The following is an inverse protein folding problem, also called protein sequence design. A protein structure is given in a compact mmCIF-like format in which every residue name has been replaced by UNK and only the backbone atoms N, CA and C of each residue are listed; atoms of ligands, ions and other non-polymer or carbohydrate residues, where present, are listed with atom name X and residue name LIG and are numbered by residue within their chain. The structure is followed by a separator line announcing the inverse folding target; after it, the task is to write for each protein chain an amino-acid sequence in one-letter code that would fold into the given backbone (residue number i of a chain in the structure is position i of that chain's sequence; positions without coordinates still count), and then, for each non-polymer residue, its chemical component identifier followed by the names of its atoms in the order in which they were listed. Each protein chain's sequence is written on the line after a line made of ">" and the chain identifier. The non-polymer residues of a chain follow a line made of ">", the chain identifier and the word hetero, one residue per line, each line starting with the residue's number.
data_IF_968324489371
#
_entry.id   IF_968324489371
#
_cell.length_a   1.000
_cell.length_b   1.000
_cell.length_c   1.000
_cell.angle_alpha   90.00
_cell.angle_beta   90.00
_cell.angle_gamma   90.00
#
_symmetry.space_group_name_H-M   'P 1'
#
loop_
_entity.id
_entity.type
_entity.pdbx_description
1 polymer ?
#
# COMPACT_ATOMS: atom_id res chain seq x y z
N UNK A 1 -23.93 -42.55 -14.45
CA UNK A 1 -25.23 -42.08 -14.50
C UNK A 1 -24.46 -40.20 -14.37
N UNK A 2 -24.25 -39.52 -15.21
CA UNK A 2 -23.92 -38.36 -15.50
C UNK A 2 -24.49 -37.71 -16.16
N UNK A 3 -25.11 -36.60 -14.83
CA UNK A 3 -25.96 -35.59 -15.50
C UNK A 3 -25.24 -34.30 -16.33
N UNK A 4 -24.88 -34.13 -17.44
CA UNK A 4 -24.42 -32.55 -17.93
C UNK A 4 -25.41 -32.24 -18.36
N UNK A 5 -25.59 -30.93 -17.07
CA UNK A 5 -26.05 -29.68 -17.47
C UNK A 5 -25.48 -28.86 -18.61
N UNK A 6 -26.35 -28.91 -19.81
CA UNK A 6 -25.86 -27.96 -21.00
C UNK A 6 -26.69 -26.40 -20.61
N UNK A 7 -25.61 -25.38 -19.96
CA UNK A 7 -26.41 -23.50 -20.17
C UNK A 7 -26.53 -23.59 -21.03
N UNK A 8 -28.21 -24.00 -21.79
CA UNK A 8 -28.11 -23.35 -23.38
C UNK A 8 -28.69 -21.70 -22.58
N UNK A 9 -27.87 -20.99 -23.33
CA UNK A 9 -27.59 -19.74 -23.43
C UNK A 9 -29.26 -19.00 -23.80
N UNK A 10 -30.19 -18.14 -23.48
CA UNK A 10 -31.55 -17.82 -23.69
C UNK A 10 -31.34 -17.23 -25.34
N UNK A 11 -31.78 -17.74 -26.39
CA UNK A 11 -31.71 -17.19 -27.69
C UNK A 11 -31.28 -15.73 -27.38
N UNK A 12 -30.59 -14.74 -27.83
CA UNK A 12 -30.83 -13.34 -28.49
C UNK A 12 -32.54 -13.22 -28.79
N UNK A 13 -33.19 -12.39 -28.02
CA UNK A 13 -33.92 -11.92 -28.40
C UNK A 13 -34.28 -10.57 -30.02
N UNK A 14 -34.29 -11.37 -30.85
CA UNK A 14 -34.23 -10.64 -32.32
C UNK A 14 -34.97 -9.21 -32.11
N UNK A 15 -34.86 -8.27 -33.18
CA UNK A 15 -36.20 -7.44 -33.62
C UNK A 15 -37.39 -7.77 -34.26
N UNK A 16 -37.43 -9.15 -34.43
CA UNK A 16 -38.66 -9.09 -35.41
C UNK A 16 -39.95 -9.21 -34.49
N UNK A 17 -41.09 -9.11 -34.68
CA UNK A 17 -42.10 -8.72 -34.59
C UNK A 17 -43.45 -9.49 -35.01
N UNK A 18 -44.44 -9.29 -34.43
CA UNK A 18 -45.57 -9.65 -35.26
C UNK A 18 -46.51 -8.79 -35.32
N UNK A 19 -47.23 -8.44 -36.69
CA UNK A 19 -47.83 -7.56 -37.28
C UNK A 19 -49.26 -8.00 -37.05
N UNK A 20 -50.60 -7.53 -36.91
CA UNK A 20 -51.99 -8.28 -37.07
C UNK A 20 -52.37 -6.87 -36.88
N UNK A 21 -53.94 -7.40 -38.33
CA UNK A 21 -54.97 -6.40 -38.22
C UNK A 21 -55.89 -6.89 -39.01
N UNK A 22 -56.85 -5.92 -39.23
CA UNK A 22 -58.41 -6.52 -39.69
C UNK A 22 -57.78 -5.40 -41.49
N UNK A 23 -58.24 -6.06 -42.85
CA UNK A 23 -58.13 -5.57 -43.66
C UNK A 23 -59.60 -5.28 -44.31
N UNK A 24 -60.43 -4.85 -44.84
CA UNK A 24 -61.75 -4.58 -44.95
C UNK A 24 -60.87 -4.15 -46.92
N UNK A 25 -62.45 -5.09 -47.74
CA UNK A 25 -62.33 -3.96 -48.94
C UNK A 25 -63.80 -3.66 -49.34
N UNK A 26 -63.33 -2.48 -49.71
CA UNK A 26 -64.83 -1.26 -49.76
C UNK A 26 -66.02 -1.74 -48.71
N UNK A 27 -65.08 -1.72 -47.64
CA UNK A 27 -66.11 -1.97 -45.96
C UNK A 27 -66.32 -3.24 -46.03
N UNK A 28 -66.66 -4.24 -46.20
CA UNK A 28 -66.61 -5.80 -46.25
C UNK A 28 -65.18 -6.63 -45.28
N UNK A 29 -65.14 -7.35 -44.91
CA UNK A 29 -64.09 -7.91 -44.60
C UNK A 29 -63.43 -9.10 -45.57
N UNK A 30 -61.89 -8.56 -45.80
CA UNK A 30 -61.33 -9.27 -46.69
C UNK A 30 -60.91 -10.57 -46.57
N UNK A 31 -61.09 -11.17 -48.18
CA UNK A 31 -61.16 -12.76 -47.85
C UNK A 31 -59.87 -13.09 -49.02
N UNK A 32 -58.88 -13.88 -48.73
CA UNK A 32 -57.75 -14.10 -49.67
C UNK A 32 -56.72 -14.53 -49.49
N UNK A 33 -56.09 -13.97 -50.39
CA UNK A 33 -54.24 -13.81 -50.43
C UNK A 33 -53.62 -12.77 -50.57
N UNK A 34 -52.83 -12.22 -50.14
CA UNK A 34 -52.53 -10.59 -50.34
C UNK A 34 -50.92 -10.52 -50.17
N UNK A 35 -50.62 -9.64 -51.04
CA UNK A 35 -49.55 -9.31 -50.98
C UNK A 35 -49.41 -7.71 -50.40
N UNK A 36 -48.51 -8.09 -48.82
CA UNK A 36 -48.21 -6.61 -48.39
C UNK A 36 -46.42 -5.96 -48.31
N UNK A 37 -46.74 -4.59 -48.52
CA UNK A 37 -45.87 -4.27 -48.24
C UNK A 37 -45.06 -3.12 -47.50
N UNK A 38 -44.62 -3.28 -46.18
CA UNK A 38 -44.78 -3.19 -44.38
C UNK A 38 -43.22 -1.60 -45.10
N UNK A 39 -43.22 -0.58 -44.91
CA UNK A 39 -42.56 0.30 -44.90
C UNK A 39 -42.30 1.38 -43.87
N UNK A 40 -41.24 1.25 -43.04
CA UNK A 40 -40.74 2.12 -41.80
C UNK A 40 -40.27 3.78 -42.02
N UNK A 41 -41.09 4.68 -41.41
CA UNK A 41 -40.80 6.12 -41.21
C UNK A 41 -40.55 6.37 -40.16
N UNK A 42 -39.62 7.57 -40.23
CA UNK A 42 -39.36 8.38 -38.63
C UNK A 42 -40.53 9.53 -38.66
N UNK A 43 -40.97 9.64 -37.66
CA UNK A 43 -41.94 11.19 -37.77
C UNK A 43 -41.39 12.66 -38.21
N UNK A 44 -42.39 12.97 -39.18
CA UNK A 44 -42.68 13.95 -39.95
C UNK A 44 -41.66 14.07 -41.04
N UNK A 45 -41.00 12.73 -41.59
CA UNK A 45 -40.29 12.46 -42.70
C UNK A 45 -41.33 11.78 -43.54
N UNK A 46 -41.12 11.55 -45.10
CA UNK A 46 -41.64 11.60 -46.05
C UNK A 46 -41.11 10.27 -46.80
N UNK A 47 -39.50 10.08 -46.02
CA UNK A 47 -38.99 8.89 -47.24
C UNK A 47 -38.90 7.91 -45.77
N UNK A 48 -39.00 6.51 -46.43
CA UNK A 48 -39.19 5.00 -45.77
C UNK A 48 -37.19 4.80 -45.83
N UNK A 49 -37.05 4.75 -44.04
CA UNK A 49 -35.99 4.23 -43.77
C UNK A 49 -35.70 2.82 -43.44
N UNK A 50 -36.61 2.02 -43.74
CA UNK A 50 -36.69 0.52 -43.95
C UNK A 50 -38.29 0.12 -45.01
N UNK A 51 -37.73 -1.25 -45.90
CA UNK A 51 -39.36 -2.28 -46.59
C UNK A 51 -38.82 -3.25 -46.46
N UNK A 52 -40.02 -3.91 -46.07
CA UNK A 52 -40.12 -5.24 -46.41
C UNK A 52 -41.10 -5.92 -47.13
N UNK A 53 -41.75 -6.92 -48.14
CA UNK A 53 -42.69 -7.45 -48.69
C UNK A 53 -42.63 -8.69 -48.26
N UNK A 54 -43.87 -8.85 -47.82
CA UNK A 54 -45.15 -10.33 -47.17
C UNK A 54 -45.60 -11.06 -48.56
N UNK A 55 -44.91 -11.84 -49.48
CA UNK A 55 -45.81 -12.65 -50.21
C UNK A 55 -46.75 -13.70 -49.52
N UNK A 56 -48.36 -13.64 -50.68
CA UNK A 56 -49.11 -14.64 -49.97
C UNK A 56 -49.67 -14.72 -48.94
N UNK A 57 -49.89 -13.34 -48.14
CA UNK A 57 -50.20 -13.45 -46.45
C UNK A 57 -51.74 -13.79 -46.75
N UNK A 58 -52.31 -14.66 -46.17
CA UNK A 58 -53.74 -15.14 -46.05
C UNK A 58 -54.11 -14.15 -45.03
N UNK A 59 -55.73 -13.95 -45.75
CA UNK A 59 -56.71 -13.05 -44.99
C UNK A 59 -58.02 -13.62 -44.81
N UNK A 60 -58.50 -13.50 -43.86
CA UNK A 60 -59.73 -14.51 -43.22
C UNK A 60 -60.73 -14.06 -42.46
N UNK A 61 -61.86 -13.86 -43.27
CA UNK A 61 -62.58 -12.42 -42.61
C UNK A 61 -61.77 -11.32 -42.02
N UNK A 62 -61.26 -10.63 -43.07
CA UNK A 62 -60.67 -9.66 -42.66
C UNK A 62 -59.14 -9.55 -42.26
N UNK A 63 -59.17 -10.76 -41.02
CA UNK A 63 -58.24 -10.86 -40.15
C UNK A 63 -56.52 -11.47 -40.86
N UNK A 64 -55.89 -10.93 -40.89
CA UNK A 64 -54.44 -11.05 -41.10
C UNK A 64 -53.75 -11.13 -39.67
N UNK A 65 -52.08 -11.85 -40.00
CA UNK A 65 -50.87 -12.28 -39.32
C UNK A 65 -50.10 -12.51 -39.89
N UNK A 66 -48.92 -11.34 -39.62
CA UNK A 66 -47.89 -11.41 -40.47
C UNK A 66 -46.43 -11.53 -39.40
N UNK A 67 -46.12 -12.91 -39.04
CA UNK A 67 -45.52 -13.45 -37.70
C UNK A 67 -44.07 -12.99 -37.58
N UNK A 68 -43.17 -12.60 -38.63
CA UNK A 68 -41.97 -12.32 -38.38
C UNK A 68 -41.28 -10.80 -39.48
N UNK A 69 -41.81 -9.92 -39.05
CA UNK A 69 -41.69 -8.85 -39.37
C UNK A 69 -40.31 -7.68 -38.48
N UNK A 70 -38.92 -7.69 -39.31
CA UNK A 70 -37.77 -7.52 -39.27
C UNK A 70 -37.24 -6.24 -39.70
N UNK A 71 -37.08 -4.85 -39.22
CA UNK A 71 -36.45 -4.36 -39.69
C UNK A 71 -35.05 -4.32 -39.63
N UNK A 72 -34.38 -4.92 -38.87
CA UNK A 72 -32.89 -4.64 -38.25
C UNK A 72 -32.78 -3.89 -36.86
N UNK A 73 -31.95 -4.65 -35.89
CA UNK A 73 -31.83 -3.58 -34.77
C UNK A 73 -31.46 -2.35 -35.11
N UNK A 74 -30.67 -1.62 -36.05
CA UNK A 74 -30.10 -0.52 -36.25
C UNK A 74 -30.96 0.02 -36.22
N UNK A 75 -32.65 0.28 -36.93
CA UNK A 75 -33.62 1.62 -37.20
C UNK A 75 -33.70 2.06 -35.77
N UNK A 76 -33.80 1.12 -34.58
CA UNK A 76 -34.17 1.27 -33.83
C UNK A 76 -33.12 2.13 -32.35
N UNK A 77 -32.04 1.97 -32.78
CA UNK A 77 -31.02 2.86 -31.89
C UNK A 77 -31.02 3.98 -31.80
N UNK A 78 -31.98 4.98 -32.33
CA UNK A 78 -31.69 6.45 -31.96
C UNK A 78 -33.05 7.08 -31.53
N UNK A 79 -34.04 6.01 -30.81
CA UNK A 79 -35.03 6.47 -29.89
C UNK A 79 -36.06 7.69 -30.70
N UNK A 80 -35.89 7.81 -31.73
CA UNK A 80 -36.89 8.41 -32.41
C UNK A 80 -38.44 7.53 -32.71
N UNK A 81 -39.42 8.26 -33.34
CA UNK A 81 -40.89 7.81 -33.23
C UNK A 81 -40.75 7.52 -34.54
N UNK A 82 -41.34 5.67 -34.47
CA UNK A 82 -40.98 4.94 -35.68
C UNK A 82 -42.94 4.71 -35.91
N UNK A 83 -42.99 5.12 -37.24
CA UNK A 83 -44.28 4.49 -38.29
C UNK A 83 -44.22 3.92 -39.45
N UNK A 84 -45.23 2.81 -39.17
CA UNK A 84 -45.46 2.06 -40.31
C UNK A 84 -46.45 2.47 -41.09
N UNK A 85 -45.87 2.30 -42.43
CA UNK A 85 -47.13 2.34 -43.66
C UNK A 85 -46.86 0.75 -44.35
N UNK A 86 -48.50 0.90 -44.41
CA UNK A 86 -48.72 -0.60 -44.28
C UNK A 86 -49.51 -0.43 -46.23
N UNK A 87 -48.89 -0.85 -47.37
CA UNK A 87 -49.52 -1.24 -48.22
C UNK A 87 -49.65 -2.54 -48.97
N UNK A 88 -50.86 -2.96 -49.49
CA UNK A 88 -51.78 -4.36 -50.18
C UNK A 88 -51.95 -4.22 -51.14
N UNK A 89 -52.28 -5.43 -52.10
CA UNK A 89 -52.54 -5.51 -53.29
C UNK A 89 -52.98 -7.20 -53.37
N UNK A 90 -54.17 -7.51 -53.72
CA UNK A 90 -54.67 -9.32 -53.93
C UNK A 90 -53.10 -9.93 -54.84
N UNK A 91 -53.06 -10.98 -54.73
CA UNK A 91 -51.73 -11.74 -54.85
C UNK A 91 -52.38 -12.09 -55.99
N UNK A 92 -53.61 -12.26 -56.58
CA UNK A 92 -54.07 -12.46 -58.35
C UNK A 92 -53.59 -11.38 -59.12
N UNK A 93 -53.00 -10.24 -58.30
CA UNK A 93 -52.30 -9.16 -59.46
C UNK A 93 -53.98 -7.91 -59.45
N UNK A 94 -53.39 -6.90 -58.61
CA UNK A 94 -53.90 -5.93 -58.65
C UNK A 94 -53.09 -4.20 -58.58
N UNK A 95 -53.34 -3.13 -58.25
CA UNK A 95 -52.58 -2.25 -57.88
C UNK A 95 -52.55 -2.01 -56.11
N UNK A 96 -51.27 -1.73 -56.22
CA UNK A 96 -51.09 -1.82 -54.34
C UNK A 96 -51.21 -0.60 -53.93
N UNK A 97 -52.02 -0.66 -53.13
CA UNK A 97 -52.64 0.44 -52.10
C UNK A 97 -52.17 1.09 -51.22
N UNK A 98 -51.57 2.03 -50.42
CA UNK A 98 -51.23 2.21 -49.46
C UNK A 98 -52.19 2.73 -48.08
N UNK A 99 -52.30 1.77 -47.33
CA UNK A 99 -53.76 2.47 -46.09
C UNK A 99 -53.23 3.66 -45.43
N UNK A 100 -53.99 4.19 -44.97
CA UNK A 100 -53.71 5.86 -44.35
C UNK A 100 -54.44 5.55 -43.27
N UNK A 101 -54.38 6.25 -42.15
CA UNK A 101 -52.95 6.78 -41.85
C UNK A 101 -51.98 5.77 -41.19
N UNK A 102 -50.77 6.18 -41.35
CA UNK A 102 -49.75 5.64 -40.64
C UNK A 102 -49.65 4.91 -39.50
N UNK A 103 -49.19 3.84 -38.87
CA UNK A 103 -49.47 3.50 -37.96
C UNK A 103 -48.09 3.51 -36.67
N UNK A 104 -48.18 4.04 -35.74
CA UNK A 104 -47.48 4.53 -34.73
C UNK A 104 -46.48 2.96 -34.26
N UNK A 105 -45.44 3.06 -34.48
CA UNK A 105 -45.11 1.72 -33.46
C UNK A 105 -44.76 1.70 -32.52
N UNK A 106 -45.42 1.38 -31.20
CA UNK A 106 -45.36 1.38 -29.69
C UNK A 106 -44.12 0.78 -29.07
N UNK A 107 -43.66 1.52 -28.68
CA UNK A 107 -42.48 0.35 -27.57
C UNK A 107 -43.11 -0.77 -26.99
N UNK A 108 -42.40 -2.07 -26.80
CA UNK A 108 -42.53 -3.22 -26.49
C UNK A 108 -42.21 -2.91 -24.75
N UNK A 109 -42.70 -3.13 -23.63
CA UNK A 109 -42.53 -3.18 -22.43
C UNK A 109 -41.21 -3.40 -22.09
N UNK A 110 -40.30 -4.53 -22.46
CA UNK A 110 -38.72 -5.03 -22.60
C UNK A 110 -37.86 -4.35 -23.14
N UNK A 111 -38.56 -4.00 -24.23
CA UNK A 111 -37.31 -2.93 -25.18
C UNK A 111 -37.17 -1.53 -24.60
N UNK A 112 -38.05 -1.10 -23.93
CA UNK A 112 -38.09 0.81 -23.08
C UNK A 112 -36.99 0.18 -21.96
N UNK A 113 -37.44 -0.93 -21.21
CA UNK A 113 -35.99 -0.87 -20.36
C UNK A 113 -34.57 -0.83 -20.62
N UNK A 114 -34.49 -1.15 -21.67
CA UNK A 114 -32.92 -1.61 -22.23
C UNK A 114 -32.62 -0.53 -23.03
N UNK A 115 -33.17 0.56 -23.05
CA UNK A 115 -32.86 2.01 -22.99
C UNK A 115 -32.23 2.88 -22.10
N UNK A 116 -33.25 2.42 -20.87
CA UNK A 116 -32.65 3.27 -20.19
C UNK A 116 -31.59 2.65 -18.85
N UNK A 117 -31.04 1.78 -19.30
CA UNK A 117 -29.37 1.34 -19.44
C UNK A 117 -28.29 2.20 -20.10
N UNK A 118 -28.99 3.21 -21.17
CA UNK A 118 -27.41 3.89 -21.98
C UNK A 118 -27.25 4.98 -21.06
N UNK A 119 -28.74 5.55 -20.64
CA UNK A 119 -28.00 6.78 -19.52
C UNK A 119 -27.09 6.79 -18.33
N UNK A 120 -27.34 5.22 -18.41
CA UNK A 120 -26.31 5.41 -16.52
C UNK A 120 -25.25 4.03 -17.12
N UNK A 121 -25.11 3.56 -18.67
CA UNK A 121 -24.50 2.74 -19.05
C UNK A 121 -22.96 2.80 -19.22
N UNK A 122 -22.36 1.47 -19.00
CA UNK A 122 -21.14 1.27 -19.32
C UNK A 122 -20.55 1.54 -20.58
N UNK A 123 -19.85 2.43 -21.05
CA UNK A 123 -19.23 2.68 -22.69
C UNK A 123 -18.19 1.32 -22.56
N UNK A 124 -17.24 1.46 -23.64
CA UNK A 124 -16.05 0.42 -24.15
C UNK A 124 -15.22 0.87 -22.93
N UNK A 125 -14.83 -0.25 -22.45
CA UNK A 125 -13.57 0.04 -21.73
C UNK A 125 -14.24 0.82 -20.42
N UNK A 126 -15.54 0.51 -19.52
CA UNK A 126 -16.37 1.07 -18.25
C UNK A 126 -17.08 -0.54 -18.14
N UNK A 127 -17.02 -0.50 -16.54
CA UNK A 127 -17.89 -1.50 -16.31
C UNK A 127 -18.53 -0.49 -14.87
N UNK A 128 -19.91 -1.32 -15.06
CA UNK A 128 -20.68 -0.45 -13.68
C UNK A 128 -19.85 -1.25 -12.50
N UNK A 129 -19.84 0.04 -11.94
CA UNK A 129 -19.16 -0.69 -10.34
C UNK A 129 -20.19 0.65 -9.27
N UNK A 130 -20.63 -0.18 -7.72
CA UNK A 130 -21.27 0.80 -7.16
C UNK A 130 -20.14 1.39 -6.18
N UNK A 131 -20.85 3.06 -6.64
CA UNK A 131 -19.88 4.03 -5.42
C UNK A 131 -19.80 4.20 -3.89
N UNK A 132 -20.99 3.62 -3.92
CA UNK A 132 -21.33 3.91 -2.12
C UNK A 132 -22.84 4.21 -2.38
N UNK A 133 -23.36 4.87 -3.60
CA UNK A 133 -24.86 5.32 -3.30
C UNK A 133 -25.57 5.14 -4.52
N UNK A 134 -24.62 4.79 -5.85
CA UNK A 134 -25.46 4.33 -6.79
C UNK A 134 -23.95 4.07 -7.90
N UNK A 135 -25.06 3.00 -8.85
CA UNK A 135 -24.54 2.14 -9.69
C UNK A 135 -23.94 3.07 -10.81
N UNK A 136 -22.65 3.21 -11.05
CA UNK A 136 -21.77 4.13 -12.08
C UNK A 136 -21.30 4.00 -12.60
N UNK A 137 -21.17 3.82 -14.30
CA UNK A 137 -20.22 3.73 -15.31
C UNK A 137 -18.63 3.98 -14.56
N UNK A 138 -17.60 3.56 -14.94
CA UNK A 138 -16.39 3.67 -14.48
C UNK A 138 -15.63 2.59 -15.11
N UNK A 139 -13.93 3.61 -15.66
CA UNK A 139 -13.08 2.96 -15.89
C UNK A 139 -12.63 1.97 -15.59
N UNK A 140 -12.53 0.35 -15.89
CA UNK A 140 -11.84 -0.83 -15.35
C UNK A 140 -11.00 -0.60 -14.50
N UNK A 141 -11.14 -0.21 -13.68
CA UNK A 141 -9.59 0.15 -11.99
C UNK A 141 -9.39 -1.03 -11.67
N UNK A 142 -8.79 -1.97 -11.85
CA UNK A 142 -8.53 -3.61 -11.08
C UNK A 142 -7.59 -3.29 -9.76
N UNK A 143 -7.28 -2.29 -9.28
CA UNK A 143 -6.61 -2.00 -7.83
C UNK A 143 -7.55 -2.28 -7.37
N UNK A 144 -7.12 -2.52 -6.23
CA UNK A 144 -7.90 -2.81 -4.80
C UNK A 144 -7.71 -1.42 -4.15
N UNK A 145 -6.68 -1.07 -4.17
CA UNK A 145 -6.66 0.45 -3.74
C UNK A 145 -7.24 1.52 -4.35
N UNK A 146 -8.33 1.79 -3.80
CA UNK A 146 -9.48 2.87 -4.70
C UNK A 146 -8.48 4.09 -4.52
N UNK A 147 -8.41 4.50 -5.85
CA UNK A 147 -8.00 5.62 -6.33
C UNK A 147 -8.66 6.66 -5.73
N UNK A 148 -8.65 7.10 -4.21
CA UNK A 148 -8.78 8.24 -3.91
C UNK A 148 -7.54 9.33 -3.38
N UNK A 149 -6.84 9.99 -4.35
CA UNK A 149 -5.76 10.79 -4.56
C UNK A 149 -4.41 10.17 -5.37
N UNK A 150 -3.85 11.23 -5.85
CA UNK A 150 -2.37 10.77 -6.21
C UNK A 150 -1.26 10.17 -5.75
N UNK A 151 -1.40 9.56 -4.95
CA UNK A 151 -0.33 9.04 -3.85
C UNK A 151 -0.46 7.54 -4.13
N UNK A 152 -0.57 6.83 -4.91
CA UNK A 152 -0.34 5.66 -5.20
C UNK A 152 0.31 5.38 -6.42
N UNK A 153 1.17 4.87 -6.88
CA UNK A 153 2.16 4.59 -8.26
C UNK A 153 2.33 2.84 -8.59
N UNK A 154 1.59 2.65 -9.70
CA UNK A 154 1.87 0.94 -10.13
C UNK A 154 3.13 1.12 -11.57
N UNK A 155 4.30 0.66 -11.26
CA UNK A 155 5.03 0.91 -12.72
C UNK A 155 6.25 0.30 -12.66
N UNK A 156 6.46 -0.85 -13.72
CA UNK A 156 6.95 -1.90 -13.84
C UNK A 156 7.56 -3.31 -13.04
N UNK A 157 5.77 -3.28 -12.59
CA UNK A 157 5.74 -4.40 -10.95
C UNK A 157 6.40 -3.52 -9.96
N UNK A 158 6.20 -2.49 -9.83
CA UNK A 158 6.56 -1.53 -8.29
C UNK A 158 5.80 -0.33 -7.92
N UNK A 159 5.52 -0.67 -6.33
CA UNK A 159 4.29 0.11 -5.86
C UNK A 159 5.24 1.59 -5.30
N UNK A 160 4.47 2.43 -5.30
CA UNK A 160 4.79 3.88 -4.85
C UNK A 160 3.66 3.99 -4.34
N UNK A 161 3.56 4.74 -2.76
CA UNK A 161 3.00 5.16 -1.63
C UNK A 161 3.07 6.24 -1.10
N UNK A 162 2.62 7.08 -1.47
CA UNK A 162 2.74 8.69 -0.83
C UNK A 162 3.25 9.72 -1.91
N UNK A 163 2.68 10.89 -2.24
CA UNK A 163 2.73 11.88 -3.27
C UNK A 163 4.26 11.62 -4.29
N UNK A 164 3.92 12.82 -5.13
CA UNK A 164 5.13 12.50 -6.33
C UNK A 164 5.67 11.46 -6.57
N UNK A 165 5.32 10.04 -6.39
CA UNK A 165 6.18 9.33 -6.69
C UNK A 165 5.97 8.66 -8.30
N UNK A 166 6.38 9.01 -9.42
CA UNK A 166 5.76 8.63 -11.00
C UNK A 166 6.41 7.44 -11.12
N UNK A 167 7.66 7.05 -10.74
CA UNK A 167 8.50 6.05 -10.86
C UNK A 167 9.17 5.31 -9.72
N UNK A 168 8.45 4.19 -8.95
CA UNK A 168 9.13 4.17 -7.73
C UNK A 168 10.28 3.25 -7.78
N UNK A 169 10.88 4.05 -7.18
CA UNK A 169 12.92 3.09 -6.93
C UNK A 169 13.19 1.97 -6.44
N UNK A 170 12.28 1.44 -5.91
CA UNK A 170 12.03 -0.16 -5.01
C UNK A 170 10.27 -0.77 -5.44
N UNK A 171 10.38 -2.12 -5.50
CA UNK A 171 9.88 -2.47 -5.10
C UNK A 171 8.35 -2.35 -3.85
N UNK A 172 8.90 -1.59 -3.13
CA UNK A 172 7.58 -0.93 -2.19
C UNK A 172 9.13 0.42 -1.80
N UNK A 173 8.21 1.81 -2.55
CA UNK A 173 8.62 3.01 -2.42
C UNK A 173 7.60 3.41 -0.92
N UNK A 174 7.83 4.22 -0.50
CA UNK A 174 6.94 4.82 0.77
C UNK A 174 7.85 6.20 0.53
N UNK A 175 7.00 7.60 0.51
CA UNK A 175 7.52 9.30 0.60
C UNK A 175 6.02 9.47 0.76
N UNK A 176 7.05 10.83 1.96
CA UNK A 176 6.30 11.89 2.28
C UNK A 176 7.00 13.01 1.73
N UNK A 177 5.90 14.14 1.39
CA UNK A 177 6.42 15.47 1.21
C UNK A 177 5.99 16.49 1.67
N UNK A 178 4.43 16.12 2.34
CA UNK A 178 3.73 17.33 3.53
C UNK A 178 5.31 17.33 4.70
N UNK A 179 5.36 18.42 5.37
CA UNK A 179 5.76 18.66 6.45
C UNK A 179 4.27 18.01 7.45
N UNK A 180 4.88 17.37 8.27
CA UNK A 180 4.24 16.80 9.82
C UNK A 180 3.52 15.51 9.41
N UNK A 181 3.97 14.75 8.27
CA UNK A 181 3.83 13.60 8.24
C UNK A 181 4.75 12.60 8.14
N UNK A 182 4.38 11.65 8.76
CA UNK A 182 5.32 10.23 8.93
C UNK A 182 4.90 8.94 7.68
N UNK A 183 6.30 9.28 6.98
CA UNK A 183 6.13 8.20 5.66
C UNK A 183 5.88 6.69 6.11
N UNK A 184 6.28 6.34 7.41
CA UNK A 184 5.44 4.69 7.31
C UNK A 184 5.27 4.73 9.01
N UNK A 185 4.30 3.86 9.75
CA UNK A 185 3.85 3.08 10.99
C UNK A 185 3.64 1.58 10.47
N UNK A 186 4.54 0.72 11.29
CA UNK A 186 4.19 -0.22 11.76
C UNK A 186 3.80 -0.79 12.88
N UNK A 187 2.78 -1.36 13.16
CA UNK A 187 1.77 -1.72 14.65
C UNK A 187 1.48 -3.02 14.80
N UNK A 188 1.44 -3.15 16.43
CA UNK A 188 1.02 -4.76 16.42
C UNK A 188 0.09 -4.58 17.89
N UNK A 189 -1.24 -4.95 17.44
CA UNK A 189 -1.94 -4.92 18.82
C UNK A 189 -2.60 -3.09 19.25
N UNK A 190 -2.26 -2.28 18.12
CA UNK A 190 -2.11 -0.95 18.23
C UNK A 190 -0.78 -0.34 18.61
N UNK A 191 0.09 -1.20 19.50
CA UNK A 191 1.66 -0.25 19.87
C UNK A 191 2.39 -0.91 17.96
N UNK A 192 3.39 0.90 18.06
CA UNK A 192 4.15 1.11 17.11
C UNK A 192 5.43 0.26 17.47
N UNK A 193 6.15 -0.87 16.50
CA UNK A 193 6.63 -1.75 16.25
C UNK A 193 8.19 -0.75 15.47
N UNK A 194 7.93 -0.14 14.54
CA UNK A 194 8.53 0.29 13.51
C UNK A 194 8.11 1.37 12.78
N UNK A 195 8.79 2.85 13.03
CA UNK A 195 8.23 4.06 12.34
C UNK A 195 9.81 4.92 11.84
N UNK A 196 8.97 5.72 10.50
CA UNK A 196 9.86 6.47 9.86
C UNK A 196 9.48 7.68 10.16
N UNK A 197 9.98 9.10 10.84
CA UNK A 197 9.29 9.78 11.27
C UNK A 197 9.77 10.99 10.17
N UNK A 198 8.89 12.34 9.88
CA UNK A 198 9.09 13.28 9.29
C UNK A 198 10.47 14.13 9.28
N UNK A 199 11.19 14.29 10.90
CA UNK A 199 12.35 14.35 10.58
C UNK A 199 13.63 13.41 10.11
N UNK A 200 13.36 12.43 9.46
CA UNK A 200 14.54 11.59 8.67
C UNK A 200 14.99 10.49 9.89
N UNK A 201 14.03 10.47 11.44
CA UNK A 201 14.44 9.53 12.15
C UNK A 201 13.86 8.26 11.82
N UNK A 202 13.95 7.00 12.80
CA UNK A 202 13.68 5.81 12.52
C UNK A 202 13.91 5.86 14.07
N UNK A 203 12.11 4.99 14.39
CA UNK A 203 12.01 4.75 16.02
C UNK A 203 12.05 2.78 15.40
N UNK A 204 12.55 2.08 16.82
CA UNK A 204 11.52 0.76 17.04
C UNK A 204 11.76 0.68 18.25
N UNK A 205 10.07 -0.22 18.33
CA UNK A 205 9.49 -0.53 19.57
C UNK A 205 8.62 0.71 20.14
N UNK A 206 8.60 1.79 19.63
CA UNK A 206 7.51 3.19 20.09
C UNK A 206 7.88 3.60 19.09
N UNK A 207 6.85 4.60 19.35
CA UNK A 207 6.21 6.06 18.23
C UNK A 207 6.08 7.17 18.86
N UNK A 208 7.73 7.00 19.99
CA UNK A 208 8.05 8.17 20.36
C UNK A 208 9.11 8.90 19.12
N UNK A 209 9.10 10.17 19.01
CA UNK A 209 10.16 10.76 18.01
C UNK A 209 11.90 10.31 18.06
N UNK A 210 12.13 10.22 16.56
CA UNK A 210 13.80 10.09 17.02
C UNK A 210 14.61 11.00 16.58
N UNK A 211 15.67 10.94 16.84
CA UNK A 211 16.22 12.11 16.52
C UNK A 211 16.44 12.32 15.47
N UNK A 212 16.54 13.38 14.83
CA UNK A 212 16.61 13.65 13.02
C UNK A 212 17.40 13.24 12.41
N UNK A 213 17.13 12.23 11.07
CA UNK A 213 18.18 11.31 10.85
C UNK A 213 18.80 10.25 11.77
N UNK A 214 18.28 10.47 13.03
CA UNK A 214 18.56 8.91 13.66
C UNK A 214 17.88 7.94 14.08
N UNK A 215 18.48 7.17 14.94
CA UNK A 215 17.75 6.03 15.08
C UNK A 215 17.74 6.21 16.96
N UNK A 216 16.24 5.50 17.14
CA UNK A 216 15.60 5.69 18.27
C UNK A 216 15.33 4.09 18.63
N UNK A 217 15.76 3.11 19.66
CA UNK A 217 15.50 2.08 19.76
C UNK A 217 14.83 1.94 21.61
N UNK A 218 13.52 1.11 21.52
CA UNK A 218 12.51 0.97 23.18
C UNK A 218 12.69 0.02 23.35
N UNK A 219 13.02 -0.58 24.34
CA UNK A 219 13.56 -2.25 24.58
C UNK A 219 14.97 -2.86 24.24
N UNK A 220 14.60 -4.22 25.12
CA UNK A 220 15.69 -5.25 24.45
C UNK A 220 16.52 -5.20 23.09
N UNK A 221 17.81 -4.82 22.77
CA UNK A 221 18.19 -5.26 21.58
C UNK A 221 19.34 -6.34 21.67
N UNK A 222 19.41 -7.54 21.41
CA UNK A 222 19.91 -8.39 21.16
C UNK A 222 21.14 -8.51 19.77
N UNK A 223 22.22 -8.08 20.00
CA UNK A 223 23.05 -7.86 18.20
C UNK A 223 23.79 -8.81 18.25
N UNK A 224 22.89 -10.05 17.24
CA UNK A 224 23.52 -11.45 17.58
C UNK A 224 25.74 -11.65 16.81
N UNK A 225 25.91 -10.62 16.22
CA UNK A 225 27.15 -10.23 15.36
C UNK A 225 28.16 -9.13 15.19
N UNK A 226 28.62 -8.87 14.28
CA UNK A 226 29.56 -7.87 14.52
C UNK A 226 29.09 -6.33 14.27
N UNK A 227 29.66 -5.34 15.19
CA UNK A 227 28.95 -4.27 15.46
C UNK A 227 30.24 -3.35 14.23
N UNK A 228 30.15 -2.52 12.84
CA UNK A 228 30.59 -2.02 12.22
C UNK A 228 30.82 -0.52 12.26
N UNK A 229 31.56 0.34 12.82
CA UNK A 229 31.51 1.93 12.73
C UNK A 229 31.99 2.20 11.35
N UNK A 230 30.87 3.09 10.77
CA UNK A 230 31.13 3.45 9.40
C UNK A 230 31.87 4.92 10.03
N UNK A 231 33.22 4.88 9.62
CA UNK A 231 33.77 5.97 9.56
C UNK A 231 32.69 7.75 10.46
N UNK A 232 33.37 8.02 11.53
CA UNK A 232 32.75 9.22 12.15
C UNK A 232 32.07 9.10 13.85
N UNK A 233 31.93 10.06 14.28
CA UNK A 233 31.54 9.73 15.77
C UNK A 233 30.13 9.24 16.21
N UNK A 234 29.72 7.87 15.75
CA UNK A 234 28.40 7.09 16.35
C UNK A 234 28.56 5.79 16.92
N UNK A 235 28.66 6.05 18.03
CA UNK A 235 28.57 4.56 18.67
C UNK A 235 29.20 3.41 18.57
N UNK A 236 29.27 1.98 19.87
CA UNK A 236 29.80 2.13 20.86
C UNK A 236 30.92 1.59 21.11
N UNK A 237 32.06 2.28 21.66
CA UNK A 237 33.35 1.28 21.41
C UNK A 237 33.81 0.05 22.96
N UNK A 238 33.59 0.74 23.67
CA UNK A 238 33.69 -0.60 24.81
C UNK A 238 32.43 -0.14 26.01
N UNK A 239 31.40 -0.82 26.57
CA UNK A 239 31.20 -0.71 27.98
C UNK A 239 32.36 -1.70 29.34
N UNK A 240 33.22 -1.27 29.49
CA UNK A 240 34.05 -1.95 30.89
C UNK A 240 33.28 -1.46 32.22
N UNK A 241 32.95 -2.47 32.81
CA UNK A 241 32.64 -2.26 34.37
C UNK A 241 34.02 -1.90 35.15
N UNK A 242 33.94 -1.08 35.80
CA UNK A 242 35.30 -0.39 36.66
C UNK A 242 34.94 -0.75 38.14
N UNK A 243 35.67 -0.81 39.11
CA UNK A 243 34.85 -1.28 40.59
C UNK A 243 36.31 -0.59 41.18
N UNK A 244 36.21 0.02 41.88
CA UNK A 244 37.56 0.77 42.68
C UNK A 244 37.43 0.49 44.29
N UNK A 245 38.23 0.14 44.92
CA UNK A 245 38.13 -0.02 46.18
C UNK A 245 39.58 0.54 47.00
N UNK A 246 39.75 1.44 48.23
CA UNK A 246 40.29 1.79 49.37
C UNK A 246 41.56 0.98 49.77
N UNK A 247 41.83 -0.38 49.32
CA UNK A 247 42.87 -1.14 49.36
C UNK A 247 43.33 -1.44 50.66
N UNK A 248 42.57 -1.00 51.90
CA UNK A 248 43.17 -1.75 53.32
C UNK A 248 43.17 -2.80 53.82
N UNK A 249 43.80 -3.94 52.92
CA UNK A 249 43.80 -5.13 53.15
C UNK A 249 44.04 -5.67 54.34
N UNK A 250 43.65 -5.99 55.48
CA UNK A 250 43.23 -6.41 56.98
C UNK A 250 42.53 -7.67 57.12
N UNK A 251 41.05 -7.09 56.76
CA UNK A 251 40.03 -7.59 57.61
C UNK A 251 38.88 -7.73 56.64
N UNK A 252 38.08 -8.86 56.08
CA UNK A 252 37.05 -8.70 55.14
C UNK A 252 36.27 -7.52 55.53
N UNK A 253 35.68 -6.55 54.56
CA UNK A 253 34.96 -5.61 54.51
C UNK A 253 35.44 -4.80 53.43
N UNK A 254 35.02 -4.74 52.55
CA UNK A 254 35.15 -3.52 51.29
C UNK A 254 34.46 -2.41 52.01
N UNK A 255 34.51 -1.24 52.69
CA UNK A 255 33.70 0.01 52.97
C UNK A 255 34.14 1.10 51.84
N UNK A 256 32.52 1.38 51.42
CA UNK A 256 32.49 2.44 50.39
C UNK A 256 32.67 2.77 49.03
N UNK A 257 32.14 1.93 48.43
CA UNK A 257 31.67 1.51 46.91
C UNK A 257 32.17 4.07 46.44
N UNK A 258 33.01 3.79 45.70
CA UNK A 258 32.80 4.82 44.94
C UNK A 258 32.46 4.55 43.79
N UNK A 259 31.17 4.79 43.63
CA UNK A 259 30.09 4.48 42.32
C UNK A 259 30.62 5.79 41.41
N UNK A 260 31.98 5.51 40.70
CA UNK A 260 32.32 7.04 39.71
C UNK A 260 31.75 6.57 38.51
N UNK A 261 30.73 6.81 37.95
CA UNK A 261 30.62 7.46 36.55
C UNK A 261 31.29 8.49 35.51
N UNK A 262 31.99 8.34 34.72
CA UNK A 262 32.22 9.02 33.33
C UNK A 262 33.06 8.75 32.44
N UNK A 263 32.95 7.93 31.78
CA UNK A 263 34.00 7.13 30.48
C UNK A 263 34.02 8.70 29.12
N UNK A 264 35.03 9.47 29.70
CA UNK A 264 34.96 10.24 28.45
C UNK A 264 35.94 9.13 27.14
N UNK A 265 35.60 8.61 26.59
CA UNK A 265 36.12 7.88 25.39
C UNK A 265 35.87 8.85 24.11
N UNK A 266 37.08 9.73 23.93
CA UNK A 266 37.10 9.84 22.92
C UNK A 266 38.17 9.68 21.65
N UNK A 267 38.11 9.88 20.42
CA UNK A 267 38.69 9.08 19.62
C UNK A 267 40.03 9.62 19.58
N UNK A 268 41.16 9.08 19.40
CA UNK A 268 42.69 9.25 19.30
C UNK A 268 43.09 8.75 20.66
N UNK A 269 43.54 7.89 20.63
CA UNK A 269 44.22 7.33 21.75
C UNK A 269 44.12 8.02 23.15
N UNK A 270 43.03 8.70 23.48
CA UNK A 270 42.45 8.91 24.97
C UNK A 270 41.91 8.01 25.84
N UNK A 271 42.52 7.92 26.94
CA UNK A 271 42.24 7.27 27.96
C UNK A 271 41.16 6.37 28.98
N UNK A 272 40.57 5.59 29.02
CA UNK A 272 39.81 5.91 30.28
C UNK A 272 40.17 6.29 31.23
N UNK A 273 39.57 7.48 31.67
CA UNK A 273 39.92 8.46 32.52
C UNK A 273 39.37 7.70 34.37
N UNK A 274 39.92 6.91 35.17
CA UNK A 274 39.73 6.83 36.67
C UNK A 274 40.31 8.21 37.41
N UNK A 275 39.26 9.29 38.06
CA UNK A 275 39.46 10.13 38.78
C UNK A 275 39.27 10.03 40.11
N UNK A 276 39.42 10.96 40.87
CA UNK A 276 39.23 11.08 42.45
C UNK A 276 37.36 11.36 42.62
N UNK A 277 36.85 11.28 43.58
CA UNK A 277 35.74 12.05 43.67
C UNK A 277 36.01 13.33 44.41
N UNK A 278 35.27 14.29 44.10
CA UNK A 278 35.17 15.68 44.49
C UNK A 278 35.18 16.28 45.97
N UNK A 279 34.99 14.75 46.91
CA UNK A 279 34.56 15.48 48.61
C UNK A 279 36.49 15.20 48.80
N UNK A 280 37.16 16.27 49.42
CA UNK A 280 38.50 15.87 49.76
C UNK A 280 38.83 15.18 50.94
N UNK A 281 37.96 13.50 50.89
CA UNK A 281 38.52 12.31 51.31
C UNK A 281 39.43 11.59 50.84
N UNK A 282 40.26 11.21 50.85
CA UNK A 282 41.61 10.47 49.82
C UNK A 282 41.01 9.11 49.71
N UNK A 283 40.46 9.01 48.62
CA UNK A 283 39.80 7.43 48.02
C UNK A 283 40.43 7.29 46.66
N UNK A 284 41.45 6.15 46.33
CA UNK A 284 40.96 4.94 45.62
C UNK A 284 42.12 4.63 45.88
N UNK A 285 42.79 3.02 46.30
CA UNK A 285 43.94 2.26 46.15
C UNK A 285 43.84 1.43 45.13
N UNK A 286 43.01 1.27 44.53
CA UNK A 286 43.06 0.04 43.22
C UNK A 286 41.79 0.08 42.81
N UNK A 287 41.70 -0.05 41.63
CA UNK A 287 40.90 -0.39 40.75
C UNK A 287 40.77 -1.81 39.74
N UNK A 288 39.59 -2.29 39.89
CA UNK A 288 39.44 -3.55 38.72
C UNK A 288 38.51 -3.32 37.52
N UNK A 289 39.23 -3.31 36.25
CA UNK A 289 38.45 -2.91 35.04
C UNK A 289 38.26 -4.55 34.31
N UNK A 290 36.83 -4.66 34.37
CA UNK A 290 36.35 -6.10 34.35
C UNK A 290 35.97 -5.73 32.64
N UNK A 291 36.52 -6.29 31.16
CA UNK A 291 36.25 -6.06 30.00
C UNK A 291 35.09 -7.10 29.71
N UNK A 292 34.44 -6.86 28.62
CA UNK A 292 33.82 -8.10 28.06
C UNK A 292 34.53 -9.77 27.17
N UNK A 293 36.07 -9.20 27.15
CA UNK A 293 36.97 -10.13 26.46
C UNK A 293 38.09 -10.63 27.35
N UNK A 294 38.48 -11.64 26.90
CA UNK A 294 39.98 -11.59 27.87
C UNK A 294 41.01 -10.54 27.27
N UNK A 295 41.71 -10.35 28.23
CA UNK A 295 43.22 -9.11 28.10
C UNK A 295 44.41 -9.21 28.72
N UNK A 296 44.67 -10.67 28.55
CA UNK A 296 46.12 -10.95 29.27
C UNK A 296 46.87 -11.27 27.90
N UNK A 297 46.85 -10.83 26.81
CA UNK A 297 47.88 -10.85 25.84
C UNK A 297 47.57 -9.35 25.03
N UNK A 298 46.75 -8.58 25.97
CA UNK A 298 46.58 -7.09 25.30
C UNK A 298 47.72 -6.25 25.61
N UNK A 299 48.11 -5.49 25.05
CA UNK A 299 48.66 -4.27 25.42
C UNK A 299 48.00 -3.26 25.98
N UNK A 300 48.58 -2.59 27.39
CA UNK A 300 48.06 -1.55 27.52
C UNK A 300 49.08 -0.79 28.29
N UNK A 301 48.56 0.60 28.10
CA UNK A 301 49.77 1.86 28.60
C UNK A 301 48.31 2.85 30.01
N UNK A 302 49.39 2.53 30.98
CA UNK A 302 48.81 3.44 31.79
C UNK A 302 49.72 4.95 32.28
N UNK A 303 48.97 5.88 32.34
CA UNK A 303 49.68 6.98 33.28
C UNK A 303 48.99 7.52 33.96
N UNK A 304 49.60 8.68 35.05
CA UNK A 304 49.14 8.91 35.92
C UNK A 304 48.30 10.53 35.50
N UNK A 305 46.96 10.55 36.38
CA UNK A 305 46.52 12.10 35.81
C UNK A 305 46.82 12.41 37.50
N UNK A 306 47.74 13.53 37.68
CA UNK A 306 48.32 14.55 38.82
C UNK A 306 49.55 14.87 38.35
N UNK A 307 50.31 16.24 39.38
CA UNK A 307 51.44 16.32 39.63
C UNK A 307 52.72 16.12 40.46
N UNK A 308 52.61 14.82 41.00
CA UNK A 308 53.27 14.18 41.66
C UNK A 308 54.06 13.74 41.11
N UNK A 309 55.77 14.09 41.07
CA UNK A 309 56.95 13.19 40.17
C UNK A 309 56.65 11.97 40.78
N UNK A 310 56.84 11.77 41.77
CA UNK A 310 56.94 10.53 42.54
C UNK A 310 56.03 9.22 42.55
N UNK A 311 54.48 9.63 41.89
CA UNK A 311 53.31 8.46 41.50
C UNK A 311 53.66 8.04 40.36
N UNK A 312 53.85 6.76 39.99
CA UNK A 312 53.38 5.95 39.12
C UNK A 312 51.66 5.41 39.05
N UNK A 313 51.42 4.99 38.08
CA UNK A 313 50.31 4.00 37.81
C UNK A 313 50.97 2.63 37.25
N UNK A 314 50.43 1.44 37.48
CA UNK A 314 50.54 -0.04 37.20
C UNK A 314 49.52 -0.52 37.08
N UNK A 315 48.86 -0.96 35.76
CA UNK A 315 47.98 -2.09 35.47
C UNK A 315 48.42 -3.46 35.05
N UNK A 316 47.78 -4.43 36.00
CA UNK A 316 48.28 -5.83 35.48
C UNK A 316 47.04 -6.30 35.41
N UNK A 317 46.61 -8.01 33.74
CA UNK A 317 46.01 -8.75 33.94
C UNK A 317 45.74 -9.57 35.15
N UNK A 318 44.86 -10.07 35.96
CA UNK A 318 44.91 -10.96 36.47
C UNK A 318 45.14 -12.15 36.81
N UNK A 319 46.00 -12.96 37.60
CA UNK A 319 45.72 -14.63 37.19
C UNK A 319 44.21 -15.10 37.64
N UNK A 320 43.54 -14.63 38.25
CA UNK A 320 42.34 -15.44 38.51
C UNK A 320 41.50 -15.00 37.38
N UNK A 321 41.71 -13.64 36.42
CA UNK A 321 40.68 -13.77 36.13
C UNK A 321 41.03 -13.23 34.76
N UNK A 322 40.79 -13.58 32.99
CA UNK A 322 41.35 -13.64 32.11
C UNK A 322 40.75 -12.07 31.28
N UNK A 323 39.54 -11.94 31.89
CA UNK A 323 38.99 -10.56 31.29
C UNK A 323 39.31 -9.41 31.99
N UNK A 324 40.48 -9.44 33.01
CA UNK A 324 40.10 -8.24 34.02
C UNK A 324 41.36 -7.75 34.38
N UNK A 325 41.64 -6.37 34.35
CA UNK A 325 42.95 -5.38 34.47
C UNK A 325 43.00 -4.78 36.26
N UNK A 326 43.77 -5.37 37.04
CA UNK A 326 44.00 -4.55 37.86
C UNK A 326 44.59 -3.23 38.62
N UNK A 327 44.41 -2.60 38.73
CA UNK A 327 45.29 -0.89 38.37
C UNK A 327 45.36 -0.63 40.01
N UNK A 328 46.79 0.35 40.13
CA UNK A 328 46.82 0.67 41.33
C UNK A 328 48.01 1.95 41.31
N UNK A 329 47.79 2.97 42.01
CA UNK A 329 49.22 3.88 42.20
C UNK A 329 50.10 3.12 43.07
N UNK A 330 51.23 3.53 42.88
CA UNK A 330 52.58 3.49 43.88
C UNK A 330 53.38 4.23 43.81
N UNK A 331 54.27 4.31 44.78
CA UNK A 331 54.56 5.43 44.85
C UNK A 331 56.35 5.14 44.91
N UNK A 332 57.12 5.34 44.22
CA UNK A 332 58.30 5.15 44.16
C UNK A 332 59.02 4.98 45.38
N UNK A 333 59.24 5.84 45.81
CA UNK A 333 60.02 6.18 46.99
C UNK A 333 59.90 4.87 48.46
N UNK A 334 58.41 4.60 48.52
CA UNK A 334 58.41 3.64 49.61
C UNK A 334 57.59 3.07 48.87
N UNK A 335 57.11 2.11 48.09
CA UNK A 335 56.10 0.85 47.39
C UNK A 335 54.64 0.59 47.88
N UNK A 336 54.49 2.37 48.52
CA UNK A 336 53.03 2.33 48.89
C UNK A 336 52.39 2.36 47.84
N UNK A 337 51.26 1.56 48.13
CA UNK A 337 50.31 1.58 47.29
C UNK A 337 48.83 3.00 47.38
N UNK A 338 49.10 3.73 46.33
CA UNK A 338 48.27 5.05 46.57
C UNK A 338 47.09 5.55 45.52
N UNK A 339 46.17 6.36 46.15
CA UNK A 339 45.22 6.83 45.10
C UNK A 339 45.72 7.95 44.33
N UNK A 340 45.41 6.82 42.72
CA UNK A 340 45.82 7.90 41.80
C UNK A 340 44.56 7.79 40.39
N UNK A 341 44.31 9.32 39.92
CA UNK A 341 43.60 9.02 39.16
C UNK A 341 44.68 9.04 37.82
N UNK A 342 44.15 8.02 36.82
CA UNK A 342 44.89 7.32 35.08
C UNK A 342 44.04 7.28 34.68
N UNK A 343 45.35 7.28 33.78
CA UNK A 343 44.38 7.31 32.25
C UNK A 343 45.06 5.85 31.67
N UNK A 344 44.12 4.74 31.22
CA UNK A 344 44.33 3.61 30.77
C UNK A 344 44.39 3.54 28.97
N UNK A 345 45.09 3.13 28.25
CA UNK A 345 44.64 2.97 27.31
C UNK A 345 45.07 1.32 26.80
N UNK A 346 44.17 0.54 26.32
CA UNK A 346 44.43 -1.03 26.02
C UNK A 346 44.02 -0.85 24.08
N UNK A 347 45.02 -1.67 23.52
CA UNK A 347 45.23 -2.05 22.31
C UNK A 347 45.30 -3.47 22.25
#
# INVERSE_FOLDING_TARGET
>A
MTITSSVQAAPAVGSAFSYQGELLDNGSPANGSYNFVLKLYVSGDNTAIASQNFNAVTVTNGLFTIPEVDFGDVVYADGVELFIEVSVEPSSGGSLVALSPRQRLSAVPFAVQAEYLAANGASNGEVLQFDGNDWVAQAVNFSKWTVNGSAINYTLGRVGIGDNISSPLARLHVRAVATGEDPLRVQVNASTKFMVHENGGVSVGTSGSAPTNGLLVTGETNLNNNISQASGFGVIKYAVYAYCSNGLSGTGGFASASLIYRFKSNVNGQAVTIENGASGNSFVGECEITFPSNVTSAFWVVSITGNDPELGAHCSATASSANKLHCYGIRERDGDKRPVSFNLLVF
#
